data_IF_096518658453
#
_entry.id   IF_096518658453
#
_cell.length_a   1.000
_cell.length_b   1.000
_cell.length_c   1.000
_cell.angle_alpha   90.00
_cell.angle_beta   90.00
_cell.angle_gamma   90.00
#
_symmetry.space_group_name_H-M   'P 1'
#
loop_
_entity.id
_entity.type
_entity.pdbx_description
1 polymer ?
#
# COMPACT_ATOMS: atom_id res chain seq x y z
N UNK A 1 -0.54 -15.02 13.10
CA UNK A 1 0.60 -14.55 12.92
C UNK A 1 1.45 -14.86 11.44
N UNK A 2 2.18 -13.55 10.63
CA UNK A 2 3.04 -14.12 9.56
C UNK A 2 3.84 -15.07 8.93
N UNK A 3 4.69 -15.60 10.73
CA UNK A 3 5.89 -16.41 10.59
C UNK A 3 5.20 -17.48 10.39
N UNK A 4 3.71 -17.62 10.99
CA UNK A 4 3.09 -19.38 10.55
C UNK A 4 2.76 -19.05 8.78
N UNK A 5 2.55 -18.01 7.91
CA UNK A 5 2.07 -17.70 7.00
C UNK A 5 3.60 -18.22 6.03
N UNK A 6 4.37 -17.54 5.98
CA UNK A 6 5.09 -17.31 5.14
C UNK A 6 6.72 -18.01 5.58
N UNK A 7 6.37 -18.38 7.00
CA UNK A 7 7.87 -19.43 7.30
C UNK A 7 8.34 -20.18 6.27
N UNK A 8 9.16 -20.57 6.40
CA UNK A 8 9.69 -22.24 5.59
C UNK A 8 8.70 -23.06 5.56
N UNK A 9 8.64 -23.74 6.87
CA UNK A 9 7.54 -24.34 7.40
C UNK A 9 6.17 -23.88 7.93
N UNK A 10 6.12 -22.61 6.89
CA UNK A 10 4.61 -21.97 7.04
C UNK A 10 3.91 -22.58 6.04
N UNK A 11 2.12 -22.28 6.24
CA UNK A 11 1.02 -22.88 5.72
C UNK A 11 1.38 -22.67 3.61
N UNK A 12 1.78 -21.56 3.67
CA UNK A 12 2.02 -21.40 2.00
C UNK A 12 3.22 -22.23 1.73
N UNK A 13 4.21 -22.51 2.20
CA UNK A 13 5.61 -23.58 1.74
C UNK A 13 4.78 -25.23 2.01
N UNK A 14 3.85 -25.07 2.63
CA UNK A 14 3.10 -26.48 3.03
C UNK A 14 2.33 -26.95 1.86
N UNK A 15 1.90 -25.94 1.52
CA UNK A 15 0.32 -25.64 0.20
C UNK A 15 1.83 -26.54 -0.99
N UNK A 16 2.50 -25.38 -1.15
CA UNK A 16 3.55 -25.54 -2.57
C UNK A 16 4.08 -26.82 -2.57
N UNK A 17 4.75 -27.46 -1.35
CA UNK A 17 5.32 -28.58 -1.30
C UNK A 17 4.57 -30.10 -1.64
N UNK A 18 3.11 -29.55 -0.59
CA UNK A 18 1.98 -30.99 -1.05
C UNK A 18 1.73 -30.85 -2.45
N UNK A 19 1.26 -29.73 -3.26
CA UNK A 19 1.00 -30.12 -4.41
C UNK A 19 2.64 -29.97 -5.78
N UNK A 20 3.34 -30.41 -5.14
CA UNK A 20 4.73 -30.90 -5.58
C UNK A 20 5.03 -29.67 -7.14
N UNK A 21 4.80 -28.58 -6.51
CA UNK A 21 4.94 -26.83 -7.30
C UNK A 21 6.43 -27.07 -7.25
N UNK A 22 6.87 -27.50 -5.90
CA UNK A 22 8.55 -26.57 -5.35
C UNK A 22 8.85 -27.76 -4.63
N UNK A 23 10.23 -28.44 -4.87
CA UNK A 23 11.14 -29.50 -4.06
C UNK A 23 11.59 -28.87 -2.84
N UNK A 24 11.62 -27.73 -2.88
CA UNK A 24 12.33 -27.00 -1.65
C UNK A 24 11.60 -26.09 -0.78
N UNK A 25 11.36 -26.13 0.48
CA UNK A 25 10.90 -24.21 1.07
C UNK A 25 11.42 -22.93 0.38
N UNK A 26 10.54 -22.10 -0.43
CA UNK A 26 11.08 -20.89 -0.38
C UNK A 26 11.06 -20.01 0.52
N UNK A 27 11.94 -19.49 0.58
CA UNK A 27 12.46 -18.26 1.88
C UNK A 27 11.72 -17.13 1.42
N UNK A 28 10.82 -16.83 1.93
CA UNK A 28 9.84 -15.75 1.43
C UNK A 28 9.95 -14.93 3.58
N UNK A 29 10.46 -15.38 4.08
CA UNK A 29 10.87 -14.19 5.30
C UNK A 29 12.39 -13.93 5.32
N UNK A 30 12.44 -12.91 5.83
CA UNK A 30 13.74 -12.22 5.78
C UNK A 30 14.25 -11.12 4.26
N UNK A 31 12.65 -11.79 3.19
CA UNK A 31 13.19 -11.17 2.45
C UNK A 31 12.40 -10.10 2.10
N UNK A 32 12.68 -9.09 0.44
CA UNK A 32 11.54 -7.89 0.21
C UNK A 32 9.96 -8.14 -0.01
N UNK A 33 10.35 -9.47 -0.28
CA UNK A 33 9.10 -10.17 -1.01
C UNK A 33 8.00 -10.19 0.15
N UNK A 34 8.09 -11.04 1.62
CA UNK A 34 7.77 -10.92 2.57
C UNK A 34 7.27 -9.92 3.12
N UNK A 35 8.29 -8.71 3.46
CA UNK A 35 7.68 -7.78 3.59
C UNK A 35 6.67 -6.72 3.45
N UNK A 36 6.66 -6.84 1.57
CA UNK A 36 5.60 -6.14 0.58
C UNK A 36 4.41 -6.75 0.96
N UNK A 37 4.44 -8.13 0.97
CA UNK A 37 2.89 -8.76 0.81
C UNK A 37 2.43 -8.93 2.21
N UNK A 38 3.12 -8.33 3.28
CA UNK A 38 2.64 -7.89 4.70
C UNK A 38 2.16 -6.80 4.70
N UNK A 39 2.98 -6.04 4.63
CA UNK A 39 2.74 -4.26 4.40
C UNK A 39 0.74 -4.39 3.26
N UNK A 40 1.27 -5.14 2.23
CA UNK A 40 0.39 -4.88 1.59
C UNK A 40 -1.08 -5.55 2.39
N UNK A 41 -1.19 -6.60 2.68
CA UNK A 41 -2.28 -7.09 3.87
C UNK A 41 -2.75 -6.05 5.07
N UNK A 42 -1.57 -5.53 5.80
CA UNK A 42 -1.99 -4.48 6.55
C UNK A 42 -2.85 -3.53 6.37
N UNK A 43 -2.73 -2.96 5.08
CA UNK A 43 -2.98 -1.93 4.47
C UNK A 43 -4.85 -2.02 3.66
N UNK A 44 -4.84 -3.21 3.50
CA UNK A 44 -5.51 -3.33 2.46
C UNK A 44 -6.75 -3.46 2.67
N UNK A 45 -7.19 -3.86 3.87
CA UNK A 45 -8.47 -3.36 4.60
C UNK A 45 -8.69 -1.95 4.99
N UNK A 46 -8.02 -1.34 5.06
CA UNK A 46 -8.27 0.35 5.07
C UNK A 46 -8.24 0.79 3.84
N UNK A 47 -7.48 0.55 2.36
CA UNK A 47 -7.97 0.93 1.13
C UNK A 47 -9.04 0.60 1.08
N UNK A 48 -9.74 -0.76 1.18
CA UNK A 48 -11.09 -1.13 0.88
C UNK A 48 -12.59 -0.39 1.49
N UNK A 49 -11.57 -0.26 3.00
CA UNK A 49 -13.28 1.29 3.24
C UNK A 49 -12.83 2.30 2.76
N UNK A 50 -11.83 2.91 2.32
CA UNK A 50 -11.71 4.43 1.95
C UNK A 50 -12.06 4.04 0.87
N UNK A 51 -11.83 3.03 -0.29
CA UNK A 51 -12.62 2.88 -1.80
C UNK A 51 -14.43 2.73 -1.71
N UNK A 52 -14.64 1.98 -0.70
CA UNK A 52 -16.11 1.96 -0.22
C UNK A 52 -16.58 2.99 -0.07
N UNK A 53 -15.94 3.47 0.70
CA UNK A 53 -16.57 5.06 0.84
C UNK A 53 -16.47 5.90 -0.53
N UNK A 54 -15.78 6.23 -0.67
CA UNK A 54 -15.79 6.57 -2.02
C UNK A 54 -17.09 6.37 -3.25
N UNK A 55 -17.11 5.15 -3.27
CA UNK A 55 -18.27 4.80 -4.47
C UNK A 55 -19.43 4.73 -3.65
N UNK A 56 -19.65 4.90 -2.68
CA UNK A 56 -20.89 5.06 -1.74
C UNK A 56 -21.18 6.49 -1.63
N UNK A 57 -20.46 7.66 -2.42
CA UNK A 57 -21.14 8.49 -2.81
C UNK A 57 -21.45 9.13 -4.46
N UNK A 58 -20.95 8.02 -4.74
CA UNK A 58 -21.30 7.83 -6.37
C UNK A 58 -22.49 7.52 -6.94
N UNK A 59 -23.66 8.62 -6.90
CA UNK A 59 -24.70 8.70 -7.74
C UNK A 59 -24.85 7.09 -8.69
N UNK A 60 -25.85 6.37 -8.43
CA UNK A 60 -26.43 5.30 -9.90
C UNK A 60 -26.71 6.15 -10.91
N UNK A 61 -27.42 7.53 -10.62
CA UNK A 61 -27.70 7.97 -11.83
C UNK A 61 -27.02 8.29 -13.42
N UNK A 62 -25.46 8.32 -12.53
CA UNK A 62 -24.64 8.56 -13.86
C UNK A 62 -24.40 7.47 -14.43
N UNK A 63 -23.80 6.08 -13.71
CA UNK A 63 -23.85 4.92 -14.70
C UNK A 63 -25.33 4.55 -15.28
N UNK A 64 -26.82 5.07 -14.99
CA UNK A 64 -27.59 4.62 -15.78
C UNK A 64 -27.65 5.71 -17.33
N UNK A 65 -27.31 6.83 -16.87
CA UNK A 65 -27.59 7.86 -17.94
C UNK A 65 -26.07 7.29 -19.28
N UNK A 66 -25.19 6.72 -18.31
CA UNK A 66 -24.13 6.15 -19.79
C UNK A 66 -24.41 4.94 -20.32
N UNK A 67 -25.66 3.99 -19.41
CA UNK A 67 -25.83 3.06 -20.19
C UNK A 67 -26.82 3.09 -20.65
N UNK A 68 -27.71 3.99 -20.94
CA UNK A 68 -29.00 5.15 -21.57
C UNK A 68 -28.13 5.03 -22.96
N UNK A 69 -27.11 6.13 -22.86
CA UNK A 69 -26.08 6.58 -23.78
C UNK A 69 -25.53 5.07 -24.93
N UNK A 70 -26.10 4.31 -24.34
CA UNK A 70 -25.08 3.02 -25.31
C UNK A 70 -23.74 2.39 -24.78
N UNK A 71 -23.38 3.37 -23.52
CA UNK A 71 -22.16 2.86 -23.04
C UNK A 71 -22.13 0.82 -22.42
N UNK A 72 -21.48 0.24 -22.93
CA UNK A 72 -21.44 -0.83 -22.06
C UNK A 72 -20.48 -0.57 -20.91
N UNK A 73 -20.58 -1.88 -19.76
CA UNK A 73 -20.01 -1.79 -18.57
C UNK A 73 -18.72 -1.31 -18.11
N UNK A 74 -17.87 -2.00 -18.89
CA UNK A 74 -16.22 -1.62 -18.98
C UNK A 74 -16.37 0.12 -18.82
N UNK A 75 -16.85 0.11 -20.55
CA UNK A 75 -16.53 1.79 -20.65
C UNK A 75 -17.54 3.00 -19.70
N UNK A 76 -18.87 2.40 -18.68
CA UNK A 76 -19.29 3.26 -17.99
C UNK A 76 -18.42 3.27 -17.06
N UNK A 77 -17.62 2.19 -16.48
CA UNK A 77 -16.61 2.04 -15.41
C UNK A 77 -15.61 2.95 -15.32
N UNK A 78 -14.88 2.80 -16.74
CA UNK A 78 -14.19 4.03 -16.73
C UNK A 78 -13.62 5.52 -16.93
N UNK A 79 -15.26 5.76 -17.68
CA UNK A 79 -15.63 6.99 -17.74
C UNK A 79 -16.30 7.79 -16.99
N UNK A 80 -17.03 6.86 -15.74
CA UNK A 80 -18.02 7.55 -14.73
C UNK A 80 -17.71 7.26 -13.77
N UNK A 81 -17.37 6.02 -12.99
CA UNK A 81 -17.20 5.08 -11.68
C UNK A 81 -15.83 5.63 -11.27
N UNK A 82 -14.84 5.37 -12.28
CA UNK A 82 -13.37 5.35 -12.11
C UNK A 82 -12.74 7.24 -11.78
N UNK A 83 -13.53 7.96 -12.86
CA UNK A 83 -13.14 9.31 -12.67
C UNK A 83 -14.03 10.19 -11.05
N UNK A 84 -14.92 9.54 -11.01
CA UNK A 84 -15.71 10.10 -9.96
C UNK A 84 -14.96 9.68 -8.13
N UNK A 85 -14.71 8.33 -8.75
CA UNK A 85 -13.78 7.60 -7.34
C UNK A 85 -12.68 8.37 -6.96
N UNK A 86 -12.12 9.29 -7.78
CA UNK A 86 -10.61 9.46 -7.88
C UNK A 86 -10.66 10.06 -6.37
N UNK A 87 -10.97 10.69 -6.22
CA UNK A 87 -10.69 11.84 -4.76
C UNK A 87 -10.87 10.89 -3.69
N UNK A 88 -11.87 9.73 -3.28
CA UNK A 88 -11.35 8.61 -2.72
C UNK A 88 -10.22 7.84 -3.18
N UNK A 89 -9.88 7.15 -3.97
CA UNK A 89 -8.51 6.69 -4.43
C UNK A 89 -7.54 7.53 -3.69
N UNK A 90 -7.46 9.08 -4.24
CA UNK A 90 -6.49 9.32 -3.80
C UNK A 90 -6.07 9.75 -1.69
N UNK A 91 -7.64 9.73 -1.75
CA UNK A 91 -7.54 9.66 -0.44
C UNK A 91 -6.75 8.03 0.45
N UNK A 92 -7.14 7.47 0.03
CA UNK A 92 -6.89 5.91 0.11
C UNK A 92 -5.45 5.47 0.05
N UNK A 93 -4.79 5.72 -1.16
CA UNK A 93 -3.07 5.97 -1.37
C UNK A 93 -2.35 6.88 -0.54
N UNK A 94 -2.97 8.14 -0.11
CA UNK A 94 -2.22 8.98 0.81
C UNK A 94 -2.34 8.56 1.86
N UNK A 95 -3.21 7.76 2.25
CA UNK A 95 -3.18 7.73 4.10
C UNK A 95 -2.42 5.95 4.23
N UNK A 96 -2.37 5.15 2.51
CA UNK A 96 -2.04 4.26 2.71
C UNK A 96 -0.33 4.18 2.98
N UNK A 97 -0.01 5.35 2.42
CA UNK A 97 1.49 5.07 1.83
C UNK A 97 1.95 5.97 3.47
N UNK A 98 1.37 7.30 3.80
CA UNK A 98 1.73 7.12 5.07
C UNK A 98 1.91 6.33 6.41
N UNK A 99 0.92 4.64 5.84
CA UNK A 99 0.84 3.92 7.45
C UNK A 99 1.92 2.72 6.77
N UNK A 100 2.23 2.89 5.76
CA UNK A 100 3.29 2.13 5.16
C UNK A 100 4.65 2.61 5.24
N UNK A 101 4.90 3.90 5.31
CA UNK A 101 6.03 4.44 5.62
C UNK A 101 6.71 4.60 6.87
N UNK A 102 5.53 4.96 7.67
CA UNK A 102 5.90 4.74 9.46
C UNK A 102 6.16 3.39 9.94
N UNK A 103 5.89 2.12 9.05
CA UNK A 103 5.67 0.72 9.78
C UNK A 103 6.76 0.78 9.86
N UNK A 104 7.04 0.35 11.52
CA UNK A 104 8.27 -0.13 11.51
C UNK A 104 8.57 -1.99 12.25
N UNK A 105 7.31 -2.35 12.98
CA UNK A 105 7.21 -3.18 13.75
C UNK A 105 7.20 -4.78 12.51
N UNK A 106 6.01 -3.89 11.46
CA UNK A 106 6.01 -5.17 10.24
C UNK A 106 7.37 -5.70 9.59
N UNK A 107 7.97 -4.87 9.26
CA UNK A 107 9.51 -4.90 8.38
C UNK A 107 10.45 -5.64 9.09
N UNK A 108 10.40 -4.80 10.46
CA UNK A 108 11.21 -5.34 11.61
C UNK A 108 11.13 -7.02 12.14
N UNK A 109 10.01 -7.28 12.11
CA UNK A 109 9.83 -9.23 12.43
C UNK A 109 10.06 -9.74 11.37
N UNK A 110 9.53 -9.30 9.89
CA UNK A 110 9.64 -10.11 8.77
C UNK A 110 10.64 -10.11 7.90
N UNK A 111 11.21 -8.93 7.74
CA UNK A 111 12.54 -8.17 7.02
C UNK A 111 13.55 -8.80 8.16
N UNK A 112 13.72 -9.16 9.95
CA UNK A 112 14.59 -9.71 10.71
C UNK A 112 15.70 -8.83 10.52
N UNK A 113 15.48 -7.56 10.30
CA UNK A 113 16.64 -6.33 10.24
C UNK A 113 17.48 -6.43 9.03
N UNK A 114 16.98 -7.56 7.97
CA UNK A 114 17.82 -8.03 6.79
C UNK A 114 17.57 -7.04 5.61
N UNK A 115 16.31 -6.80 5.65
CA UNK A 115 15.68 -5.99 4.28
C UNK A 115 15.38 -4.09 5.06
N UNK A 116 16.54 -3.30 4.90
CA UNK A 116 16.37 -2.13 5.31
C UNK A 116 15.34 -1.06 4.56
N UNK A 117 14.60 -0.93 5.54
CA UNK A 117 13.40 -0.14 5.42
C UNK A 117 13.78 1.25 5.87
N UNK A 118 13.25 2.17 5.75
CA UNK A 118 13.75 3.83 6.32
C UNK A 118 13.74 3.77 7.76
N UNK A 119 12.44 3.22 8.24
CA UNK A 119 12.41 3.36 10.01
C UNK A 119 13.45 2.40 10.69
N UNK A 120 13.17 1.17 10.04
CA UNK A 120 14.22 0.10 10.58
C UNK A 120 15.28 0.88 10.37
N UNK A 121 16.23 1.30 9.36
CA UNK A 121 17.33 2.01 9.37
C UNK A 121 17.54 3.50 10.05
N UNK A 122 16.47 4.01 10.87
CA UNK A 122 16.47 5.01 11.55
C UNK A 122 17.25 4.32 12.86
N UNK A 123 16.35 3.64 13.39
CA UNK A 123 16.27 2.87 14.60
C UNK A 123 16.78 2.11 14.56
N UNK A 124 18.05 1.62 13.43
CA UNK A 124 19.18 0.96 13.80
C UNK A 124 20.53 1.64 14.26
N UNK A 125 20.60 2.61 13.52
CA UNK A 125 21.39 3.87 13.45
C UNK A 125 21.64 4.59 14.62
N UNK A 126 20.52 5.31 15.64
CA UNK A 126 20.12 5.55 16.44
C UNK A 126 20.29 4.55 17.92
N UNK A 127 19.93 3.51 17.75
CA UNK A 127 19.58 2.61 19.00
C UNK A 127 20.99 1.21 18.79
N UNK A 128 21.52 0.84 17.50
CA UNK A 128 22.35 -0.02 17.76
C UNK A 128 23.74 0.52 17.29
N UNK A 129 24.06 1.46 16.33
CA UNK A 129 25.05 2.28 16.31
C UNK A 129 25.59 3.96 17.35
N UNK A 130 24.54 3.68 17.87
CA UNK A 130 24.45 4.70 18.86
C UNK A 130 24.64 5.84 18.18
N UNK A 131 24.73 6.46 16.73
CA UNK A 131 24.57 7.21 15.68
C UNK A 131 23.07 8.09 15.79
N UNK A 132 23.13 8.84 17.08
CA UNK A 132 22.15 9.97 17.18
C UNK A 132 21.89 11.07 15.56
N UNK A 133 23.21 11.64 15.33
CA UNK A 133 22.95 12.74 14.59
C UNK A 133 22.86 11.92 13.23
N UNK A 134 23.39 10.40 12.76
CA UNK A 134 22.95 10.72 11.41
C UNK A 134 21.44 10.03 11.06
N UNK A 135 21.03 9.35 12.42
CA UNK A 135 19.83 9.22 12.55
C UNK A 135 18.65 10.21 12.50
N UNK A 136 19.31 11.52 12.98
CA UNK A 136 18.60 12.45 13.54
C UNK A 136 18.25 13.22 11.96
N UNK A 137 19.74 13.21 11.07
CA UNK A 137 19.29 13.48 9.76
C UNK A 137 18.38 12.98 8.68
N UNK A 138 18.29 11.14 8.59
CA UNK A 138 17.60 10.57 8.00
C UNK A 138 16.23 10.60 8.34
N UNK A 139 15.98 10.98 9.77
CA UNK A 139 14.17 11.39 9.99
C UNK A 139 14.21 12.54 9.45
N UNK A 140 14.95 13.85 9.05
CA UNK A 140 14.14 14.91 8.53
C UNK A 140 14.45 14.62 6.79
N UNK A 141 14.85 13.97 6.65
CA UNK A 141 14.83 13.72 5.05
C UNK A 141 13.90 12.93 4.90
N UNK A 142 13.50 11.51 5.69
CA UNK A 142 12.58 10.89 5.55
C UNK A 142 11.37 11.86 5.75
N UNK A 143 10.93 12.94 6.14
CA UNK A 143 9.59 13.80 6.71
C UNK A 143 9.59 14.80 5.06
N UNK A 144 11.30 15.35 5.11
CA UNK A 144 11.15 16.12 3.92
C UNK A 144 10.41 15.29 2.50
N UNK A 145 10.74 14.01 2.80
CA UNK A 145 10.44 13.18 1.64
C UNK A 145 9.14 12.80 1.33
N UNK A 146 8.24 12.45 2.13
CA UNK A 146 7.21 11.94 2.86
C UNK A 146 6.08 13.00 2.64
N UNK A 147 5.96 14.26 2.83
CA UNK A 147 5.86 15.40 2.40
C UNK A 147 5.33 15.79 0.95
N UNK A 148 7.00 16.02 0.38
CA UNK A 148 7.03 15.97 -0.78
C UNK A 148 5.83 14.88 -1.67
N UNK A 149 6.44 13.81 -1.67
CA UNK A 149 5.75 12.59 -1.90
C UNK A 149 3.88 13.15 -2.09
N UNK A 150 3.28 13.41 -0.57
CA UNK A 150 2.13 13.28 -0.11
C UNK A 150 1.90 14.89 -1.25
N UNK A 151 2.78 15.81 -1.30
CA UNK A 151 2.29 17.25 -2.00
C UNK A 151 2.01 16.79 -3.88
N UNK A 152 2.86 16.04 -4.02
CA UNK A 152 3.30 15.90 -5.85
C UNK A 152 2.20 14.99 -6.01
N UNK A 153 1.71 14.26 -5.05
CA UNK A 153 0.73 13.10 -5.04
C UNK A 153 -0.79 13.91 -5.82
N UNK A 154 -0.72 14.28 -4.14
CA UNK A 154 -2.26 15.38 -4.50
C UNK A 154 -2.11 16.61 -5.31
N UNK A 155 -1.03 16.87 -6.41
CA UNK A 155 -0.79 17.62 -7.05
C UNK A 155 -1.22 17.66 -8.37
N UNK A 156 -0.79 16.39 -8.56
CA UNK A 156 -1.33 15.53 -9.91
C UNK A 156 -2.06 15.18 -10.19
N UNK A 157 -3.09 14.55 -9.02
CA UNK A 157 -4.64 14.24 -9.40
C UNK A 157 -5.48 15.39 -8.95
N UNK A 158 -4.94 16.77 -8.41
CA UNK A 158 -5.68 18.16 -8.69
C UNK A 158 -6.38 17.96 -10.10
N UNK A 159 -5.74 17.72 -11.14
CA UNK A 159 -6.84 17.96 -12.60
C UNK A 159 -7.81 17.03 -12.60
N UNK A 160 -7.99 15.48 -12.16
CA UNK A 160 -8.86 14.57 -12.39
C UNK A 160 -10.28 15.02 -11.46
N UNK A 161 -10.01 15.44 -10.37
CA UNK A 161 -10.81 16.03 -9.29
C UNK A 161 -11.65 17.01 -9.87
N UNK A 162 -10.92 18.06 -10.50
CA UNK A 162 -11.78 19.26 -11.31
C UNK A 162 -12.96 18.52 -12.28
N UNK A 163 -12.78 17.50 -13.14
CA UNK A 163 -13.65 17.30 -13.95
C UNK A 163 -14.26 16.02 -13.84
N UNK A 164 -14.77 15.89 -12.20
CA UNK A 164 -15.80 15.09 -11.96
C UNK A 164 -16.92 16.02 -10.98
N UNK A 165 -16.44 17.44 -10.78
CA UNK A 165 -17.10 18.48 -9.96
C UNK A 165 -18.09 19.10 -11.35
N UNK A 166 -18.29 18.70 -12.79
CA UNK A 166 -19.25 19.14 -13.58
C UNK A 166 -20.17 17.86 -13.79
#
# INVERSE_FOLDING_TARGET
SWIIVLGNSGFINSILLGLHIVDRPVQMMFTTFGVVVALVHVTLPVMVIMLAAALSHVDLDYEKAATSLGAGPVRTFLTVTLPLSMPGIVAGLTTAFAWTFSAFATPQMIGGGRVPMVSTLIYQLGFSSFNFPFAAALSITALALTVAVLALARAALKPLERLGAH
#
